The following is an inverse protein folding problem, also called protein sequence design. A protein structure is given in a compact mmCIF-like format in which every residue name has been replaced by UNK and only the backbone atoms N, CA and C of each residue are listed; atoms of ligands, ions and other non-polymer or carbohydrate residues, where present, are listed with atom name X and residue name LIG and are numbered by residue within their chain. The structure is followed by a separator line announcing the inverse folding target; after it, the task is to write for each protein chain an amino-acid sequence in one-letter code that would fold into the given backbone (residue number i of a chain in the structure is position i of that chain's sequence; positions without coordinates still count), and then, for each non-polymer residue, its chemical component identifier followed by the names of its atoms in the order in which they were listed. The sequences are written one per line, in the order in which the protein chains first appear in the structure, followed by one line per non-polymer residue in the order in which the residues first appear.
data_IF_560815913750
#
_entry.id   IF_560815913750
#
_cell.length_a   1.000
_cell.length_b   1.000
_cell.length_c   1.000
_cell.angle_alpha   90.00
_cell.angle_beta   90.00
_cell.angle_gamma   90.00
#
_symmetry.space_group_name_H-M   'P 1'
#
loop_
_entity.id
_entity.type
_entity.pdbx_description
1 polymer ?
#
# COMPACT_ATOMS: atom_id res chain seq x y z
N UNK A 1 -0.21 -9.34 27.29
CA UNK A 1 1.26 -8.19 26.90
C UNK A 1 1.10 -7.65 25.70
N UNK A 2 1.03 -6.34 25.49
CA UNK A 2 1.29 -5.79 24.54
C UNK A 2 2.44 -5.88 23.78
N UNK A 3 2.84 -6.35 22.36
CA UNK A 3 3.91 -6.57 21.47
C UNK A 3 3.75 -5.64 20.67
N UNK A 4 3.59 -4.12 21.11
CA UNK A 4 4.13 -3.30 20.08
C UNK A 4 4.79 -2.04 21.08
N UNK A 5 5.79 -1.74 21.03
CA UNK A 5 6.36 -0.59 21.35
C UNK A 5 5.39 0.94 21.10
N UNK A 6 6.12 2.00 22.13
CA UNK A 6 5.17 2.56 21.67
C UNK A 6 5.47 4.02 20.11
N UNK A 7 6.33 3.35 19.84
CA UNK A 7 6.62 4.10 18.55
C UNK A 7 6.01 2.56 16.97
N UNK A 8 5.77 1.84 17.36
CA UNK A 8 4.44 0.93 16.29
C UNK A 8 5.67 0.44 15.96
N UNK A 9 7.15 -0.24 16.28
CA UNK A 9 8.15 -1.21 16.42
C UNK A 9 7.52 -2.47 16.98
N UNK A 10 8.12 -3.59 16.04
CA UNK A 10 7.49 -4.61 16.24
C UNK A 10 9.19 -5.33 17.25
N UNK A 11 8.46 -5.24 18.40
CA UNK A 11 10.15 -5.89 18.79
C UNK A 11 10.65 -6.67 18.59
N UNK A 12 12.22 -7.20 17.91
CA UNK A 12 12.89 -7.52 17.56
C UNK A 12 13.22 -8.69 17.91
N UNK A 13 12.81 -9.16 18.99
CA UNK A 13 12.55 -10.66 19.70
C UNK A 13 11.64 -11.32 19.23
N UNK A 14 10.46 -10.89 18.65
CA UNK A 14 9.28 -11.38 18.42
C UNK A 14 10.04 -12.10 16.45
N UNK A 15 9.68 -13.53 16.84
CA UNK A 15 10.20 -14.28 15.59
C UNK A 15 8.77 -14.05 14.96
N UNK A 16 8.26 -13.62 13.68
CA UNK A 16 6.94 -13.67 13.40
C UNK A 16 7.45 -15.06 12.58
N UNK A 17 6.84 -15.88 13.16
CA UNK A 17 6.31 -17.75 12.27
C UNK A 17 5.66 -16.85 10.80
N UNK A 18 6.21 -16.90 9.90
CA UNK A 18 5.77 -16.61 8.59
C UNK A 18 4.69 -17.86 8.17
N UNK A 19 3.44 -18.33 8.31
CA UNK A 19 2.70 -19.05 8.32
C UNK A 19 2.63 -19.02 6.72
N UNK A 20 3.33 -20.05 6.75
CA UNK A 20 2.91 -20.71 4.98
C UNK A 20 1.75 -21.10 4.69
N UNK A 21 1.00 -20.31 4.13
CA UNK A 21 -0.43 -20.83 3.80
C UNK A 21 -0.43 -22.28 3.02
N UNK A 22 -1.80 -22.96 3.42
CA UNK A 22 -1.52 -24.12 2.98
C UNK A 22 -1.47 -24.41 1.45
N UNK A 23 -1.00 -23.40 0.48
CA UNK A 23 -0.69 -23.62 -0.85
C UNK A 23 0.21 -22.91 -1.02
N UNK A 24 1.58 -23.41 -0.98
CA UNK A 24 2.47 -22.74 -1.57
C UNK A 24 2.38 -22.93 -3.02
N UNK A 25 1.84 -21.81 -3.79
CA UNK A 25 1.74 -21.58 -4.79
C UNK A 25 3.18 -20.28 -5.64
N UNK A 26 4.16 -21.60 -5.70
CA UNK A 26 4.70 -20.71 -6.81
C UNK A 26 4.33 -19.25 -7.25
N UNK A 27 4.28 -18.49 -7.77
CA UNK A 27 4.03 -17.47 -8.21
C UNK A 27 4.70 -17.24 -9.48
N UNK A 28 4.52 -17.84 -10.25
CA UNK A 28 5.40 -17.83 -11.83
C UNK A 28 5.11 -16.60 -11.88
N UNK A 29 6.10 -15.50 -12.23
CA UNK A 29 6.31 -13.89 -13.00
C UNK A 29 6.69 -13.89 -14.45
N UNK A 30 5.19 -14.23 -14.95
CA UNK A 30 5.54 -14.28 -16.61
C UNK A 30 4.43 -12.99 -17.06
N UNK A 31 4.13 -12.67 -18.27
CA UNK A 31 4.03 -11.83 -18.81
C UNK A 31 2.42 -11.83 -18.92
N UNK A 32 1.64 -12.67 -18.33
CA UNK A 32 0.32 -12.42 -17.80
C UNK A 32 0.44 -12.45 -16.48
N UNK A 33 1.04 -12.52 -15.38
CA UNK A 33 1.13 -12.67 -14.27
C UNK A 33 1.66 -11.30 -13.64
N UNK A 34 2.53 -10.76 -14.19
CA UNK A 34 3.63 -9.75 -13.64
C UNK A 34 3.01 -8.24 -13.66
N UNK A 35 1.56 -7.80 -14.78
CA UNK A 35 1.12 -6.15 -14.91
C UNK A 35 0.32 -6.83 -13.80
N UNK A 36 -0.60 -7.77 -13.50
CA UNK A 36 -1.52 -7.62 -12.07
C UNK A 36 -0.83 -7.98 -10.71
N UNK A 37 0.45 -8.15 -10.45
CA UNK A 37 1.45 -8.35 -9.54
C UNK A 37 1.74 -7.16 -9.23
N UNK A 38 2.39 -6.52 -10.35
CA UNK A 38 2.69 -4.47 -9.71
C UNK A 38 1.47 -3.71 -9.83
N UNK A 39 0.84 -3.82 -10.14
CA UNK A 39 -0.45 -2.86 -9.78
C UNK A 39 -1.04 -3.20 -8.20
N UNK A 40 -1.09 -4.70 -8.03
CA UNK A 40 -1.25 -5.12 -6.78
C UNK A 40 -0.41 -4.16 -5.59
N UNK A 41 1.29 -4.38 -5.91
CA UNK A 41 1.60 -3.97 -5.24
C UNK A 41 2.12 -2.48 -5.08
N UNK A 42 1.16 -1.97 -5.83
CA UNK A 42 1.54 -0.26 -6.34
C UNK A 42 0.47 0.00 -5.28
N UNK A 43 -0.55 -0.79 -5.38
CA UNK A 43 -1.88 -0.35 -4.56
C UNK A 43 -1.62 -0.36 -3.15
N UNK A 44 -1.03 -1.37 -2.94
CA UNK A 44 -0.65 -1.30 -1.22
C UNK A 44 0.22 -0.11 -0.61
N UNK A 45 0.97 0.35 -1.53
CA UNK A 45 1.49 2.18 -1.42
C UNK A 45 1.48 2.89 -1.82
N UNK A 46 -0.18 2.87 -2.58
CA UNK A 46 -0.92 3.99 -3.25
C UNK A 46 -1.70 4.73 -1.81
N UNK A 47 -1.76 6.20 -2.03
CA UNK A 47 -2.11 7.51 -1.57
C UNK A 47 -3.49 7.63 -2.17
N UNK A 48 -4.95 8.07 -1.76
CA UNK A 48 -5.65 8.55 -2.60
C UNK A 48 -5.66 9.82 -2.96
N UNK A 49 -4.24 10.67 -2.62
CA UNK A 49 -3.83 11.97 -3.00
C UNK A 49 -2.96 12.10 -4.51
N UNK A 50 -3.26 12.11 -5.46
CA UNK A 50 -2.64 12.42 -6.54
C UNK A 50 -1.18 12.41 -6.66
N UNK A 51 -0.95 14.25 -5.88
CA UNK A 51 0.33 14.38 -6.02
C UNK A 51 0.89 13.68 -4.63
N UNK A 52 0.79 12.83 -3.84
CA UNK A 52 1.42 11.90 -3.12
C UNK A 52 2.20 10.65 -3.99
N UNK A 53 0.79 10.01 -5.13
CA UNK A 53 1.73 9.02 -5.75
C UNK A 53 2.49 9.70 -5.97
N UNK A 54 2.61 10.87 -7.27
CA UNK A 54 3.73 11.20 -7.83
C UNK A 54 4.64 11.65 -6.94
N UNK A 55 4.63 11.94 -6.08
CA UNK A 55 5.70 12.51 -5.14
C UNK A 55 6.45 10.96 -4.71
N UNK A 56 5.72 9.82 -4.11
CA UNK A 56 6.55 8.99 -4.26
C UNK A 56 7.46 8.09 -5.08
N UNK A 57 7.06 8.07 -6.35
CA UNK A 57 7.43 8.13 -7.69
C UNK A 57 8.58 8.76 -7.65
N UNK A 58 8.38 10.47 -7.63
CA UNK A 58 9.81 11.52 -7.35
C UNK A 58 10.46 11.53 -6.82
N UNK A 59 10.50 10.66 -5.09
CA UNK A 59 11.63 10.84 -4.98
C UNK A 59 12.15 9.19 -4.87
N UNK A 60 11.62 8.63 -5.62
CA UNK A 60 12.30 6.97 -5.86
C UNK A 60 13.70 7.44 -7.00
N UNK A 61 12.78 8.02 -8.36
CA UNK A 61 13.46 8.28 -9.02
C UNK A 61 14.83 8.76 -8.84
N UNK A 62 14.41 10.30 -8.14
CA UNK A 62 15.61 11.40 -7.65
C UNK A 62 16.20 10.24 -6.71
N UNK A 63 16.46 9.04 -5.55
CA UNK A 63 17.15 8.50 -5.00
C UNK A 63 17.78 7.20 -5.40
N UNK A 64 17.14 6.84 -6.68
CA UNK A 64 17.60 5.63 -6.84
C UNK A 64 18.39 5.85 -8.39
N UNK A 65 17.89 6.70 -9.29
CA UNK A 65 18.34 7.29 -10.39
C UNK A 65 19.89 8.15 -10.10
N UNK A 66 19.85 9.29 -9.84
CA UNK A 66 20.64 10.45 -9.67
C UNK A 66 21.87 10.21 -8.95
N UNK A 67 21.45 9.19 -7.89
CA UNK A 67 23.25 8.37 -7.41
C UNK A 67 23.98 9.49 -6.22
N UNK A 68 23.93 10.55 -6.77
CA UNK A 68 24.56 11.39 -5.58
C UNK A 68 24.23 11.40 -4.27
N UNK A 69 22.88 11.31 -3.58
CA UNK A 69 23.12 10.61 -2.11
C UNK A 69 23.07 9.77 -2.15
N UNK A 70 24.46 8.84 -1.76
CA UNK A 70 24.80 7.63 -1.61
C UNK A 70 24.26 7.19 -0.12
N UNK A 71 22.75 6.94 0.11
CA UNK A 71 21.80 6.74 0.96
C UNK A 71 21.85 7.82 2.53
N UNK A 72 22.08 8.99 2.70
CA UNK A 72 22.63 9.85 3.42
C UNK A 72 21.61 10.71 3.04
N UNK A 73 20.33 10.56 3.23
CA UNK A 73 19.00 11.63 2.98
C UNK A 73 18.82 12.62 4.34
N UNK A 74 19.55 13.47 4.12
CA UNK A 74 19.18 14.72 4.90
C UNK A 74 17.85 15.34 5.10
N UNK A 75 17.29 15.95 6.37
CA UNK A 75 15.97 16.94 6.26
C UNK A 75 16.00 17.98 5.32
N UNK A 76 16.98 18.36 4.85
CA UNK A 76 17.35 19.82 4.06
C UNK A 76 17.15 19.05 2.42
N UNK A 77 18.13 18.13 2.44
CA UNK A 77 17.78 16.88 0.76
C UNK A 77 16.23 16.50 0.73
N UNK A 78 15.72 16.27 1.73
CA UNK A 78 13.83 15.85 1.82
C UNK A 78 13.25 17.20 1.45
N UNK A 79 13.65 18.24 2.03
CA UNK A 79 12.62 19.78 1.64
C UNK A 79 13.46 20.11 0.00
N UNK A 80 14.39 19.75 -0.40
CA UNK A 80 14.41 20.61 -1.92
C UNK A 80 13.68 19.59 -2.72
N UNK A 81 13.94 18.08 -2.41
CA UNK A 81 13.11 17.45 -3.24
C UNK A 81 11.85 17.58 -3.09
N UNK A 82 11.43 17.73 -2.43
CA UNK A 82 9.92 18.34 -2.19
C UNK A 82 9.26 19.31 -2.67
N UNK A 83 10.32 20.99 -2.58
CA UNK A 83 10.29 21.73 -3.86
C UNK A 83 10.07 20.89 -5.01
N UNK A 84 10.87 20.70 -5.73
CA UNK A 84 11.51 20.35 -7.08
C UNK A 84 9.99 19.61 -7.46
N UNK A 85 9.78 18.65 -6.95
CA UNK A 85 8.68 17.61 -7.14
C UNK A 85 7.06 19.04 -6.79
N UNK A 86 7.30 19.73 -6.00
CA UNK A 86 6.14 20.67 -6.05
C UNK A 86 5.86 21.46 -7.05
N UNK A 87 7.27 21.70 -8.05
CA UNK A 87 7.20 22.83 -9.00
C UNK A 87 7.02 21.80 -10.41
N UNK A 88 7.17 21.20 -10.56
CA UNK A 88 7.34 19.89 -11.16
C UNK A 88 5.87 19.47 -11.53
N UNK A 89 5.35 18.96 -10.41
CA UNK A 89 3.55 18.90 -10.71
C UNK A 89 2.56 20.06 -11.27
N UNK A 90 2.92 20.81 -10.48
CA UNK A 90 2.39 22.15 -11.28
C UNK A 90 2.85 22.73 -12.81
N UNK A 91 4.06 22.83 -13.05
CA UNK A 91 4.10 22.55 -14.46
C UNK A 91 3.88 21.37 -15.72
N UNK A 92 3.21 20.43 -14.78
CA UNK A 92 3.12 18.89 -15.54
C UNK A 92 1.94 18.85 -16.15
N UNK A 93 1.41 18.50 -17.41
CA UNK A 93 0.55 18.94 -18.20
C UNK A 93 -0.96 17.53 -17.50
N UNK A 94 -1.94 17.81 -17.86
CA UNK A 94 -3.04 17.07 -17.18
C UNK A 94 -3.09 15.63 -18.05
N UNK A 95 -2.45 15.22 -18.97
CA UNK A 95 -2.23 14.01 -19.28
C UNK A 95 -0.95 13.02 -18.63
N UNK A 96 -0.05 14.09 -17.92
CA UNK A 96 1.01 13.33 -17.19
C UNK A 96 0.85 12.75 -16.16
N UNK A 97 -0.26 13.98 -15.46
CA UNK A 97 -0.87 13.66 -14.35
C UNK A 97 -1.71 12.66 -13.93
N UNK A 98 -2.34 12.03 -14.93
CA UNK A 98 -3.59 11.12 -15.18
C UNK A 98 -2.88 9.94 -14.38
N UNK A 99 -2.16 9.08 -14.62
CA UNK A 99 -1.87 8.01 -14.39
C UNK A 99 -1.90 8.07 -12.50
N UNK A 100 -1.18 8.68 -12.43
CA UNK A 100 -1.42 9.51 -10.57
C UNK A 100 -2.74 9.37 -10.23
N UNK A 101 -3.25 10.13 -10.44
CA UNK A 101 -5.09 10.30 -10.64
C UNK A 101 -5.98 9.05 -10.54
N UNK A 102 -5.48 8.28 -11.87
CA UNK A 102 -6.48 6.66 -11.69
C UNK A 102 -5.47 5.85 -10.59
N UNK A 103 -4.58 6.15 -10.26
CA UNK A 103 -3.94 5.16 -8.47
C UNK A 103 -5.18 5.67 -7.73
N UNK A 104 -4.99 7.25 -7.62
CA UNK A 104 -5.10 7.48 -6.44
C UNK A 104 -7.00 7.37 -6.20
N UNK A 105 -7.58 7.45 -7.56
CA UNK A 105 -8.71 7.07 -7.85
C UNK A 105 -9.49 5.66 -7.09
N UNK A 106 -8.41 4.50 -7.22
CA UNK A 106 -8.81 2.91 -7.02
C UNK A 106 -7.65 3.24 -5.42
N UNK A 107 -7.64 3.60 -5.00
CA UNK A 107 -6.75 3.67 -3.69
C UNK A 107 -7.67 4.34 -2.38
N UNK A 108 -8.35 5.78 -2.85
CA UNK A 108 -9.96 5.75 -2.66
C UNK A 108 -11.00 4.60 -2.02
N UNK A 109 -10.70 4.50 -3.45
CA UNK A 109 -12.41 2.73 -3.43
C UNK A 109 -11.76 2.15 -2.52
N UNK A 110 -10.71 1.52 -2.48
CA UNK A 110 -10.31 0.68 -1.30
C UNK A 110 -10.10 0.94 -0.25
N UNK A 111 -9.73 2.05 0.32
CA UNK A 111 -9.75 3.11 1.48
C UNK A 111 -11.74 3.16 1.77
N UNK A 112 -12.10 3.17 1.04
CA UNK A 112 -14.19 3.57 1.62
C UNK A 112 -14.19 2.47 1.80
N UNK A 113 -14.18 1.69 0.66
CA UNK A 113 -14.50 0.02 1.37
C UNK A 113 -13.96 -0.59 2.72
N UNK A 114 -12.51 -0.49 2.75
CA UNK A 114 -12.03 -0.74 4.24
C UNK A 114 -12.79 -0.15 5.40
N UNK A 115 -13.43 1.52 5.38
CA UNK A 115 -13.97 1.84 6.06
C UNK A 115 -15.32 1.53 6.30
N UNK A 116 -16.27 1.15 5.45
CA UNK A 116 -17.20 0.44 5.56
C UNK A 116 -17.35 -0.91 6.05
N UNK A 117 -16.54 -1.58 6.04
CA UNK A 117 -16.10 -3.31 6.89
C UNK A 117 -15.80 -2.56 7.88
N UNK A 118 -15.06 -1.74 8.42
CA UNK A 118 -14.66 -1.49 9.48
C UNK A 118 -15.94 -0.41 10.33
N UNK A 119 -16.97 0.36 9.64
CA UNK A 119 -18.06 0.58 10.36
C UNK A 119 -19.28 -0.36 10.41
N UNK A 120 -19.07 -1.64 10.07
CA UNK A 120 -20.46 -2.66 10.22
C UNK A 120 -21.30 -2.40 9.19
N UNK A 121 -20.90 -1.47 7.98
CA UNK A 121 -22.15 -2.06 7.09
C UNK A 121 -22.42 -3.70 6.47
N UNK A 122 -22.12 -4.41 7.43
CA UNK A 122 -22.26 -5.50 7.31
C UNK A 122 -24.28 -5.63 7.46
N UNK A 123 -25.03 -5.14 7.50
CA UNK A 123 -26.20 -5.73 7.59
C UNK A 123 -26.73 -6.16 6.10
N UNK A 124 -25.83 -7.65 6.07
CA UNK A 124 -26.24 -8.83 5.52
C UNK A 124 -26.71 -9.78 7.21
N UNK A 125 -27.96 -9.90 7.06
CA UNK A 125 -27.64 -11.13 8.26
C UNK A 125 -27.47 -11.97 7.38
N UNK A 126 -26.68 -12.98 7.82
CA UNK A 126 -26.18 -14.14 8.10
C UNK A 126 -26.98 -14.78 8.89
N UNK A 127 -27.98 -15.28 6.99
CA UNK A 127 -28.76 -15.80 6.97
C UNK A 127 -28.03 -17.20 8.39
N UNK A 128 -28.93 -17.70 9.67
CA UNK A 128 -28.76 -18.61 10.28
C UNK A 128 -29.47 -20.11 9.49
N UNK A 129 -28.07 -20.77 8.35
CA UNK A 129 -28.72 -22.20 7.71
C UNK A 129 -28.04 -22.71 9.34
N UNK A 130 -29.08 -23.30 10.10
CA UNK A 130 -28.80 -24.09 10.75
C UNK A 130 -27.62 -25.11 10.90
N UNK A 131 -26.78 -24.91 11.45
CA UNK A 131 -25.89 -26.23 11.66
C UNK A 131 -26.60 -26.20 13.30
N UNK A 132 -27.25 -27.29 13.49
CA UNK A 132 -26.91 -28.12 14.41
C UNK A 132 -25.75 -28.82 14.82
N UNK A 133 -25.06 -28.35 15.72
CA UNK A 133 -23.75 -29.00 16.45
C UNK A 133 -24.51 -30.34 16.92
N UNK A 134 -23.56 -31.73 17.24
CA UNK A 134 -24.19 -32.39 17.56
C UNK A 134 -23.37 -32.56 18.79
N UNK A 135 -24.29 -32.98 19.70
CA UNK A 135 -24.24 -33.00 21.60
C UNK A 135 -23.25 -34.70 21.14
N UNK A 136 -21.77 -34.64 21.66
CA UNK A 136 -21.59 -35.51 22.12
C UNK A 136 -21.80 -36.28 23.95
N UNK A 137 -22.72 -37.22 23.77
CA UNK A 137 -22.71 -37.89 24.45
C UNK A 137 -21.48 -38.50 25.43
#
# INVERSE_FOLDING_TARGET
MCSRTRWGRIDPSVQVNLVHGPKSRVIKLDKKTLPRRVEQQLLLMASPSPFLNFMNKFRLDEILINHQYKGVYSMRTAATITELATYTWNVMSASDRQPYIRLARKAQQIQLARKLHFLGTSSRPVAKRGSLCPIVV
#
